data_IF_866046044082
#
_entry.id   IF_866046044082
#
_cell.length_a   1.000
_cell.length_b   1.000
_cell.length_c   1.000
_cell.angle_alpha   90.00
_cell.angle_beta   90.00
_cell.angle_gamma   90.00
#
_symmetry.space_group_name_H-M   'P 1'
#
loop_
_entity.id
_entity.type
_entity.pdbx_description
1 polymer ?
#
# COMPACT_ATOMS: atom_id res chain seq x y z
N UNK A 1 -14.11 -24.53 -5.49
CA UNK A 1 -15.14 -24.78 -6.43
C UNK A 1 -16.13 -23.66 -6.22
N UNK A 2 -16.57 -22.60 -6.94
CA UNK A 2 -17.47 -21.71 -7.00
C UNK A 2 -18.51 -22.10 -6.22
N UNK A 3 -18.92 -21.47 -5.18
CA UNK A 3 -20.38 -22.08 -4.61
C UNK A 3 -21.39 -21.80 -5.43
N UNK A 4 -22.40 -22.83 -5.79
CA UNK A 4 -23.34 -22.68 -6.87
C UNK A 4 -22.97 -22.96 -7.99
N UNK A 5 -21.84 -23.58 -8.42
CA UNK A 5 -21.41 -24.15 -9.72
C UNK A 5 -21.29 -25.01 -9.81
N UNK A 6 -21.81 -25.92 -10.99
CA UNK A 6 -21.62 -27.17 -11.36
C UNK A 6 -20.23 -27.44 -12.02
N UNK A 7 -19.51 -28.33 -11.94
CA UNK A 7 -18.06 -29.01 -12.86
C UNK A 7 -17.93 -28.55 -14.56
N UNK A 8 -17.25 -27.87 -14.89
CA UNK A 8 -17.14 -27.82 -16.11
C UNK A 8 -15.93 -27.65 -16.56
N UNK A 9 -15.32 -28.05 -17.70
CA UNK A 9 -14.06 -27.59 -18.44
C UNK A 9 -13.52 -26.19 -18.31
N UNK A 10 -12.30 -25.97 -17.95
CA UNK A 10 -11.98 -24.75 -18.30
C UNK A 10 -12.12 -23.93 -19.79
N UNK A 11 -12.52 -24.19 -20.79
CA UNK A 11 -12.71 -23.69 -22.04
C UNK A 11 -14.19 -23.28 -21.80
N UNK A 12 -15.05 -23.58 -20.97
CA UNK A 12 -16.50 -23.23 -20.44
C UNK A 12 -16.55 -22.14 -19.79
N UNK A 13 -15.22 -21.81 -18.88
CA UNK A 13 -15.20 -21.43 -18.08
C UNK A 13 -15.60 -19.30 -18.73
N UNK A 14 -16.17 -18.73 -17.64
CA UNK A 14 -16.23 -17.25 -17.94
C UNK A 14 -14.83 -16.48 -17.97
N UNK A 15 -14.53 -15.61 -18.57
CA UNK A 15 -12.64 -14.82 -18.77
C UNK A 15 -12.36 -14.55 -17.01
N UNK A 16 -13.59 -13.90 -15.97
CA UNK A 16 -13.15 -13.52 -14.81
C UNK A 16 -12.76 -14.58 -13.99
N UNK A 17 -13.64 -15.86 -14.06
CA UNK A 17 -13.28 -17.38 -13.87
C UNK A 17 -11.92 -18.13 -14.18
N UNK A 18 -11.45 -18.10 -15.36
CA UNK A 18 -10.28 -18.46 -15.63
C UNK A 18 -8.97 -17.72 -15.51
N UNK A 19 -9.36 -16.45 -14.71
CA UNK A 19 -8.21 -15.26 -14.49
C UNK A 19 -8.28 -15.43 -13.37
N UNK A 20 -9.00 -15.79 -12.09
CA UNK A 20 -9.36 -15.93 -11.09
C UNK A 20 -8.65 -17.23 -10.49
N UNK A 21 -8.98 -18.57 -11.53
CA UNK A 21 -8.41 -19.68 -11.51
C UNK A 21 -6.98 -20.09 -11.54
N UNK A 22 -6.26 -18.97 -12.56
CA UNK A 22 -4.92 -18.83 -12.91
C UNK A 22 -4.40 -18.07 -11.83
N UNK A 23 -4.60 -17.04 -11.23
CA UNK A 23 -3.97 -16.14 -10.30
C UNK A 23 -3.98 -17.55 -8.88
N UNK A 24 -5.14 -17.86 -8.81
CA UNK A 24 -5.15 -19.21 -7.53
C UNK A 24 -3.93 -20.04 -7.58
N UNK A 25 -3.64 -20.85 -8.93
CA UNK A 25 -2.68 -21.57 -9.50
C UNK A 25 -1.02 -20.85 -8.81
N UNK A 26 -0.59 -19.65 -10.01
CA UNK A 26 0.55 -18.83 -9.71
C UNK A 26 0.68 -18.33 -7.97
N UNK A 27 -0.33 -18.21 -7.26
CA UNK A 27 -0.42 -17.88 -5.55
C UNK A 27 0.14 -19.53 -4.96
N UNK A 28 -0.34 -20.22 -5.56
CA UNK A 28 -0.18 -21.65 -5.07
C UNK A 28 1.12 -22.15 -4.93
N UNK A 29 1.87 -21.76 -6.62
CA UNK A 29 2.91 -21.75 -7.10
C UNK A 29 3.78 -21.33 -6.22
N UNK A 30 3.99 -19.93 -6.02
CA UNK A 30 4.15 -19.00 -5.24
C UNK A 30 4.77 -19.55 -3.12
N UNK A 31 3.70 -20.29 -2.95
CA UNK A 31 3.75 -21.14 -1.73
C UNK A 31 4.81 -22.01 -1.53
N UNK A 32 4.60 -22.65 -2.88
CA UNK A 32 5.58 -23.99 -3.34
C UNK A 32 6.84 -23.79 -3.15
N UNK A 33 7.19 -22.43 -3.66
CA UNK A 33 8.48 -22.04 -4.90
C UNK A 33 8.57 -20.40 -4.34
N UNK A 34 9.07 -19.55 -3.47
CA UNK A 34 9.06 -18.29 -3.22
C UNK A 34 9.92 -17.73 -4.24
N UNK A 35 9.46 -16.75 -4.92
CA UNK A 35 10.39 -15.68 -6.00
C UNK A 35 10.57 -14.41 -5.46
N UNK A 36 11.49 -13.90 -5.12
CA UNK A 36 11.59 -12.51 -4.54
C UNK A 36 11.15 -11.31 -5.33
N UNK A 37 10.57 -11.65 -6.74
CA UNK A 37 9.75 -10.31 -7.17
C UNK A 37 8.89 -11.56 -8.34
N UNK A 38 7.53 -10.28 -7.99
CA UNK A 38 6.41 -10.37 -9.14
C UNK A 38 6.21 -9.41 -9.88
N UNK A 39 6.00 -9.04 -11.46
CA UNK A 39 4.76 -8.56 -12.55
C UNK A 39 3.70 -9.40 -12.47
N UNK A 40 2.86 -8.43 -12.51
CA UNK A 40 1.32 -8.27 -12.84
C UNK A 40 0.66 -7.07 -13.84
N UNK A 41 0.41 -7.76 -15.01
CA UNK A 41 -0.01 -6.66 -15.90
C UNK A 41 -1.79 -6.59 -16.00
N UNK A 42 -2.24 -5.79 -15.68
CA UNK A 42 -3.58 -5.74 -16.10
C UNK A 42 -4.45 -6.83 -15.64
N UNK A 43 -3.95 -7.66 -14.64
CA UNK A 43 -4.63 -8.80 -14.15
C UNK A 43 -6.61 -8.71 -13.58
N UNK A 44 -6.46 -7.58 -13.08
CA UNK A 44 -8.06 -7.18 -12.71
C UNK A 44 -9.24 -6.72 -13.98
N UNK A 45 -8.44 -6.44 -15.18
CA UNK A 45 -9.54 -5.80 -15.82
C UNK A 45 -10.68 -7.53 -15.81
N UNK A 46 -10.53 -8.66 -16.17
CA UNK A 46 -11.26 -9.69 -16.13
C UNK A 46 -12.02 -9.84 -14.54
N UNK A 47 -12.04 -9.26 -13.79
CA UNK A 47 -12.15 -9.41 -12.17
C UNK A 47 -13.48 -8.27 -11.94
N UNK A 48 -14.61 -8.71 -11.18
CA UNK A 48 -15.30 -7.54 -10.71
C UNK A 48 -14.54 -7.22 -8.97
N UNK A 49 -15.16 -6.22 -8.69
CA UNK A 49 -14.59 -5.07 -7.82
C UNK A 49 -14.44 -6.19 -6.54
N UNK A 50 -15.81 -6.95 -6.23
CA UNK A 50 -15.42 -7.71 -5.12
C UNK A 50 -14.05 -8.09 -4.88
N UNK A 51 -14.03 -9.30 -6.38
CA UNK A 51 -12.93 -10.05 -6.23
C UNK A 51 -11.30 -9.17 -6.17
N UNK A 52 -11.29 -8.09 -7.13
CA UNK A 52 -10.18 -7.02 -7.23
C UNK A 52 -10.09 -6.60 -6.28
N UNK A 53 -10.47 -6.48 -4.93
CA UNK A 53 -10.39 -5.80 -3.57
C UNK A 53 -9.45 -7.17 -2.62
N UNK A 54 -10.04 -8.54 -2.95
CA UNK A 54 -9.51 -9.66 -2.41
C UNK A 54 -8.18 -9.95 -3.07
N UNK A 55 -7.97 -9.61 -4.06
CA UNK A 55 -6.73 -9.80 -4.57
C UNK A 55 -5.96 -8.72 -4.29
N UNK A 56 -6.18 -7.76 -4.20
CA UNK A 56 -5.59 -6.53 -3.69
C UNK A 56 -5.00 -6.44 -2.06
N UNK A 57 -5.78 -6.94 -1.36
CA UNK A 57 -5.77 -7.43 0.07
C UNK A 57 -4.91 -8.45 0.35
N UNK A 58 -4.92 -9.71 -0.59
CA UNK A 58 -3.88 -10.89 -0.50
C UNK A 58 -2.47 -10.39 -0.82
N UNK A 59 -2.47 -9.35 -2.47
CA UNK A 59 -0.90 -8.83 -2.39
C UNK A 59 -0.17 -7.97 -1.72
N UNK A 60 -1.15 -7.11 -0.99
CA UNK A 60 -0.39 -6.76 0.13
C UNK A 60 0.17 -7.24 1.45
N UNK A 61 -1.08 -8.39 1.85
CA UNK A 61 -0.46 -9.47 2.94
C UNK A 61 0.87 -10.36 2.27
N UNK A 62 1.25 -10.20 1.52
CA UNK A 62 1.89 -11.31 0.55
C UNK A 62 3.74 -10.41 0.61
N UNK A 63 3.43 -8.76 0.24
CA UNK A 63 4.77 -7.67 0.13
C UNK A 63 5.49 -8.25 1.28
N UNK A 64 5.40 -8.55 2.29
CA UNK A 64 6.49 -8.95 3.15
C UNK A 64 7.52 -9.53 3.14
N UNK A 65 7.38 -10.99 2.11
CA UNK A 65 8.25 -11.53 1.60
C UNK A 65 8.50 -11.82 0.12
N UNK A 66 8.08 -10.79 -1.08
CA UNK A 66 8.53 -10.75 -2.05
C UNK A 66 7.87 -9.23 -2.51
N UNK A 67 8.93 -8.67 -3.56
CA UNK A 67 8.33 -7.26 -4.44
C UNK A 67 7.23 -7.87 -5.05
N UNK A 68 6.02 -7.13 -5.26
CA UNK A 68 4.97 -7.00 -6.16
C UNK A 68 5.18 -5.27 -7.23
N UNK A 69 4.98 -5.65 -7.98
CA UNK A 69 4.92 -4.86 -9.45
C UNK A 69 3.29 -4.88 -10.00
N UNK A 70 2.64 -4.06 -9.50
CA UNK A 70 1.59 -4.41 -10.50
C UNK A 70 0.87 -3.25 -10.90
N UNK A 71 0.66 -3.55 -12.36
CA UNK A 71 0.20 -2.72 -13.53
C UNK A 71 -1.59 -2.80 -13.50
N UNK A 72 -2.25 -1.74 -13.25
CA UNK A 72 -3.64 -1.78 -12.70
C UNK A 72 -4.25 -0.36 -13.06
N UNK A 73 -5.74 -0.51 -13.43
CA UNK A 73 -6.51 0.80 -14.02
C UNK A 73 -7.68 1.08 -12.33
N UNK A 74 -7.23 0.08 -12.06
CA UNK A 74 -8.24 -0.29 -10.92
C UNK A 74 -8.13 0.75 -9.43
N UNK A 75 -9.25 1.50 -9.13
CA UNK A 75 -8.37 2.02 -7.80
C UNK A 75 -8.64 1.02 -6.40
N UNK A 76 -9.29 0.23 -6.64
CA UNK A 76 -9.16 -0.88 -5.44
C UNK A 76 -7.80 -1.41 -5.25
N UNK A 77 -6.94 -1.90 -6.24
CA UNK A 77 -5.70 -1.91 -6.49
C UNK A 77 -4.59 -1.26 -5.86
N UNK A 78 -4.52 -0.43 -6.65
CA UNK A 78 -3.64 1.01 -6.13
C UNK A 78 -3.92 1.98 -4.86
N UNK A 79 -4.74 1.71 -4.75
CA UNK A 79 -4.89 2.55 -2.75
C UNK A 79 -4.16 1.67 -1.85
N UNK A 80 -3.95 0.29 -2.27
CA UNK A 80 -2.83 -0.28 -1.05
C UNK A 80 -1.80 0.21 -1.51
N UNK A 81 -0.99 0.05 -2.19
CA UNK A 81 0.30 0.54 -2.60
C UNK A 81 1.08 1.61 -1.89
N UNK A 82 2.37 0.70 -2.23
CA UNK A 82 3.48 1.56 -1.02
C UNK A 82 3.79 2.80 -1.54
N UNK A 83 4.16 2.79 -3.21
CA UNK A 83 4.21 3.81 -3.85
C UNK A 83 3.50 3.44 -5.07
N UNK A 84 3.75 4.73 -5.99
CA UNK A 84 2.34 5.11 -7.39
C UNK A 84 3.40 5.38 -8.28
N UNK A 85 3.41 4.56 -9.17
CA UNK A 85 4.73 5.12 -10.66
C UNK A 85 2.81 5.29 -11.46
N UNK A 86 3.24 7.04 -11.74
CA UNK A 86 2.03 7.78 -13.15
C UNK A 86 3.11 7.88 -14.10
N UNK A 87 2.22 7.23 -15.12
CA UNK A 87 3.13 7.55 -16.75
C UNK A 87 2.34 8.51 -17.60
N UNK A 88 3.08 9.16 -17.77
CA UNK A 88 1.87 10.16 -18.84
C UNK A 88 3.04 10.31 -19.93
N UNK A 89 2.29 10.95 -20.98
CA UNK A 89 2.85 11.73 -22.19
C UNK A 89 2.68 12.61 -22.44
N UNK A 90 4.22 13.54 -22.78
CA UNK A 90 3.87 14.79 -23.01
C UNK A 90 4.70 14.70 -24.47
N UNK A 91 4.36 15.70 -25.44
CA UNK A 91 5.44 16.10 -27.17
C UNK A 91 5.47 14.82 -27.58
N UNK A 92 4.54 13.73 -27.62
CA UNK A 92 5.30 12.19 -27.99
C UNK A 92 5.75 11.45 -27.09
N UNK A 93 6.82 12.43 -26.16
CA UNK A 93 7.55 11.51 -24.91
C UNK A 93 7.15 11.40 -24.03
N UNK A 94 7.25 9.84 -23.70
CA UNK A 94 6.47 9.13 -22.12
C UNK A 94 7.66 9.80 -21.15
N UNK A 95 6.66 10.05 -19.88
CA UNK A 95 7.64 10.63 -18.89
C UNK A 95 6.87 10.07 -17.71
N UNK A 96 7.33 9.57 -16.70
CA UNK A 96 6.98 8.56 -15.44
C UNK A 96 7.54 9.59 -14.42
N UNK A 97 6.64 9.39 -12.80
CA UNK A 97 6.30 10.07 -12.22
C UNK A 97 6.59 9.16 -10.76
N UNK A 98 6.91 9.07 -9.58
CA UNK A 98 6.89 8.21 -8.52
C UNK A 98 6.73 8.62 -7.86
N UNK A 99 5.52 8.59 -6.67
CA UNK A 99 4.93 9.28 -5.26
C UNK A 99 4.96 8.09 -4.26
N UNK A 100 5.53 8.45 -3.07
CA UNK A 100 5.11 7.46 -2.10
C UNK A 100 3.83 7.90 -1.56
N UNK A 101 2.91 6.79 -1.39
CA UNK A 101 1.71 6.53 -1.10
C UNK A 101 1.59 6.85 0.53
N UNK A 102 1.90 7.57 1.22
CA UNK A 102 1.47 7.76 2.91
C UNK A 102 0.19 7.77 2.88
N UNK A 103 -0.06 7.31 4.13
CA UNK A 103 -1.97 7.54 5.10
C UNK A 103 -1.70 9.02 5.52
N UNK A 104 -2.33 9.82 4.14
CA UNK A 104 -2.60 11.34 4.65
C UNK A 104 -3.19 11.44 6.51
N UNK A 105 -3.95 10.43 6.46
CA UNK A 105 -4.57 10.53 7.99
C UNK A 105 -3.82 10.54 9.10
N UNK A 106 -2.68 10.14 8.90
CA UNK A 106 -2.14 9.78 9.94
C UNK A 106 -1.33 11.43 10.32
N UNK A 107 -1.36 12.04 8.84
CA UNK A 107 -0.52 13.55 8.78
C UNK A 107 -1.32 14.45 9.06
N UNK A 108 -2.69 14.37 9.53
CA UNK A 108 -3.64 15.36 9.36
C UNK A 108 -4.16 15.85 11.18
N UNK A 109 -3.15 14.95 12.06
CA UNK A 109 -3.45 15.08 13.78
C UNK A 109 -2.41 15.52 14.07
N UNK A 110 -1.74 16.51 14.50
CA UNK A 110 -0.80 17.51 15.78
C UNK A 110 -1.11 16.19 17.45
N UNK A 111 -0.81 15.00 17.36
CA UNK A 111 -0.32 15.05 18.41
C UNK A 111 -0.56 15.98 19.93
N UNK A 112 -1.55 16.43 20.07
CA UNK A 112 -1.48 17.40 21.65
C UNK A 112 -0.74 16.73 22.54
N UNK A 113 0.59 17.37 23.17
CA UNK A 113 1.18 16.65 24.38
C UNK A 113 -0.29 16.08 25.20
N UNK A 114 0.25 14.74 25.78
CA UNK A 114 -0.65 14.39 27.17
C UNK A 114 -0.55 15.41 28.35
N UNK A 115 -1.33 15.79 28.66
CA UNK A 115 -0.91 17.40 29.60
C UNK A 115 -1.54 18.92 29.29
N UNK A 116 -1.85 19.12 28.72
CA UNK A 116 -2.29 20.30 28.07
C UNK A 116 -4.22 20.38 28.01
N UNK A 117 -4.46 21.08 29.26
CA UNK A 117 -5.95 21.66 29.64
C UNK A 117 -6.19 22.20 28.54
N UNK A 118 -7.44 22.25 27.74
CA UNK A 118 -8.45 23.59 27.06
C UNK A 118 -7.99 24.84 27.58
N UNK A 119 -7.66 25.68 26.38
CA UNK A 119 -7.72 27.12 26.54
C UNK A 119 -9.17 27.58 27.18
N UNK A 120 -8.84 28.11 28.53
CA UNK A 120 -10.17 29.59 28.72
C UNK A 120 -9.48 30.33 28.39
N UNK A 121 -10.70 31.30 27.92
CA UNK A 121 -10.53 32.74 27.32
C UNK A 121 -10.73 33.49 28.58
N UNK A 122 -9.04 34.11 28.50
CA UNK A 122 -9.50 35.27 29.07
C UNK A 122 -7.93 35.63 29.38
N UNK A 123 -7.67 36.77 28.75
CA UNK A 123 -6.63 37.82 29.47
C UNK A 123 -5.57 37.75 29.39
N UNK A 124 -4.09 38.40 28.50
CA UNK A 124 -3.47 39.24 28.56
C UNK A 124 -1.83 39.28 29.08
N UNK A 125 -0.65 39.83 28.25
CA UNK A 125 0.32 40.14 29.23
C UNK A 125 1.75 38.95 29.24
N UNK A 126 2.62 39.21 28.19
CA UNK A 126 4.00 39.48 28.20
C UNK A 126 4.89 38.28 29.04
N UNK A 127 5.64 37.90 28.45
CA UNK A 127 7.27 37.93 28.68
C UNK A 127 8.16 36.79 27.97
N UNK A 128 9.49 37.00 27.79
CA UNK A 128 10.32 36.27 27.14
C UNK A 128 11.06 34.52 27.91
N UNK A 129 11.41 33.89 27.05
CA UNK A 129 12.18 33.04 27.49
C UNK A 129 12.68 31.62 26.72
N UNK A 130 13.37 31.60 25.84
CA UNK A 130 14.00 30.68 25.01
C UNK A 130 14.89 29.84 26.16
N UNK A 131 14.39 28.39 25.96
CA UNK A 131 15.33 27.72 26.67
C UNK A 131 15.42 26.34 25.68
N UNK A 132 17.01 25.90 25.76
CA UNK A 132 17.16 24.73 24.66
C UNK A 132 17.15 23.55 25.37
N UNK A 133 16.83 23.07 24.45
CA UNK A 133 16.62 21.42 24.48
C UNK A 133 17.79 20.69 25.17
N UNK A 134 17.87 19.96 26.03
CA UNK A 134 19.03 18.97 26.92
C UNK A 134 19.40 17.89 25.89
N UNK A 135 20.54 17.22 25.56
CA UNK A 135 20.93 16.19 24.84
C UNK A 135 20.46 14.87 25.13
N UNK A 136 19.95 14.69 26.44
CA UNK A 136 19.25 13.32 26.65
C UNK A 136 18.20 12.80 25.77
N UNK A 137 17.95 13.74 25.65
CA UNK A 137 16.42 13.20 24.12
C UNK A 137 16.53 13.33 22.87
N UNK A 138 17.79 13.35 22.54
CA UNK A 138 17.57 12.97 21.36
C UNK A 138 18.32 11.67 20.55
N UNK A 139 19.04 10.91 22.12
CA UNK A 139 19.63 9.70 21.70
C UNK A 139 18.43 8.50 21.79
N UNK A 140 16.82 8.70 22.64
CA UNK A 140 15.84 8.11 22.57
C UNK A 140 14.95 8.29 21.78
N UNK A 141 15.42 8.98 20.31
CA UNK A 141 14.09 9.45 19.33
C UNK A 141 14.91 8.79 18.16
N UNK A 142 16.49 8.70 18.55
CA UNK A 142 17.29 7.60 17.46
C UNK A 142 16.58 6.22 17.26
N UNK A 143 16.87 5.41 19.04
CA UNK A 143 16.80 4.36 18.58
C UNK A 143 15.36 3.70 18.63
N UNK A 144 14.60 4.23 17.83
CA UNK A 144 13.05 3.63 18.19
C UNK A 144 12.69 3.98 16.39
N UNK A 145 13.62 4.17 15.34
CA UNK A 145 13.69 4.40 13.92
C UNK A 145 13.84 3.24 13.36
N UNK A 146 14.76 2.48 13.84
CA UNK A 146 15.73 1.16 13.41
C UNK A 146 15.63 -0.25 13.48
N UNK A 147 13.90 -0.22 13.37
CA UNK A 147 12.98 -1.73 13.42
C UNK A 147 12.53 -1.94 12.42
N UNK A 148 12.73 -1.36 10.88
CA UNK A 148 11.93 -1.65 9.72
C UNK A 148 12.74 -2.40 8.60
N UNK A 149 13.80 -3.16 9.00
CA UNK A 149 14.53 -3.19 7.83
C UNK A 149 13.53 -4.37 7.07
N UNK A 150 12.50 -4.46 6.65
CA UNK A 150 12.03 -5.49 5.57
C UNK A 150 11.30 -4.91 4.42
N UNK A 151 12.19 -4.49 2.90
CA UNK A 151 11.49 -3.73 2.45
C UNK A 151 11.37 -5.13 0.91
N UNK A 152 10.14 -5.69 1.17
CA UNK A 152 9.36 -5.89 -0.26
C UNK A 152 8.28 -4.97 -0.95
N UNK A 153 8.35 -3.91 -1.05
CA UNK A 153 7.45 -3.22 -1.08
C UNK A 153 6.86 -3.45 -2.22
N UNK A 154 5.59 -2.75 -2.48
CA UNK A 154 4.40 -3.45 -3.87
C UNK A 154 4.14 -1.86 -4.39
N UNK A 155 4.78 -1.80 -5.56
CA UNK A 155 4.75 -0.86 -6.38
C UNK A 155 3.64 -1.22 -7.22
N UNK A 156 2.80 -0.18 -7.68
CA UNK A 156 1.69 0.02 -8.58
C UNK A 156 1.80 1.04 -9.31
N UNK A 157 1.95 0.43 -10.91
CA UNK A 157 2.44 1.40 -12.09
C UNK A 157 0.99 1.45 -12.87
#
# INVERSE_FOLDING_TARGET
>A
MPPKKSWRAIANLSGGEKTLASLALVFALHVFKPTPLYFMDEIDAALDFKNVSIVANYIQSKTKAAQFIVISLRNDMFELAHRLVGIYKTSNCTKSIAIDNKDLRLQARPKRPPGVPPPTPGTGTSTRGVVPLTPTQRRRAESKVEEDVATPGTVIA
#
